data_IF_475139540045
#
_entry.id   IF_475139540045
#
_cell.length_a   1.000
_cell.length_b   1.000
_cell.length_c   1.000
_cell.angle_alpha   90.00
_cell.angle_beta   90.00
_cell.angle_gamma   90.00
#
_symmetry.space_group_name_H-M   'P 1'
#
loop_
_entity.id
_entity.type
_entity.pdbx_description
1 polymer ?
#
# COMPACT_ATOMS: atom_id res chain seq x y z
N UNK A 1 12.76 -17.29 20.14
CA UNK A 1 13.10 -15.65 19.82
C UNK A 1 11.61 -15.32 19.54
N UNK A 2 10.88 -14.24 19.62
CA UNK A 2 9.49 -13.44 18.51
C UNK A 2 10.75 -12.57 17.73
N UNK A 3 10.48 -13.14 16.37
CA UNK A 3 11.29 -12.81 15.65
C UNK A 3 10.38 -11.19 15.80
N UNK A 4 11.37 -9.56 15.58
CA UNK A 4 10.16 -8.71 15.50
C UNK A 4 9.77 -8.24 14.40
N UNK A 5 8.75 -7.90 13.74
CA UNK A 5 8.01 -7.66 12.58
C UNK A 5 8.91 -6.63 11.73
N UNK A 6 8.68 -7.29 10.22
CA UNK A 6 10.21 -6.10 9.63
C UNK A 6 9.00 -5.27 8.92
N UNK A 7 8.79 -3.57 8.90
CA UNK A 7 8.51 -2.99 8.08
C UNK A 7 9.15 -2.33 6.80
N UNK A 8 8.45 -2.28 5.73
CA UNK A 8 8.37 -1.34 4.58
C UNK A 8 7.79 -0.02 4.78
N UNK A 9 8.18 1.17 5.08
CA UNK A 9 7.26 1.93 4.75
C UNK A 9 7.38 2.72 2.93
N UNK A 10 6.54 2.47 2.49
CA UNK A 10 7.22 2.83 0.53
C UNK A 10 7.57 3.79 0.03
N UNK A 11 6.30 4.93 1.00
CA UNK A 11 6.55 6.67 0.99
C UNK A 11 7.75 6.79 1.04
N UNK A 12 8.61 6.06 2.22
CA UNK A 12 10.05 6.83 2.58
C UNK A 12 11.11 6.05 1.29
N UNK A 13 10.65 5.22 0.58
CA UNK A 13 11.72 4.98 -0.40
C UNK A 13 11.21 5.69 -1.96
N UNK A 14 10.51 6.43 -1.70
CA UNK A 14 9.58 7.03 -2.81
C UNK A 14 9.48 8.25 -3.03
N UNK A 15 10.36 8.93 -1.36
CA UNK A 15 10.19 10.11 -0.94
C UNK A 15 10.17 11.08 -2.24
N UNK A 16 10.62 11.09 -3.24
CA UNK A 16 10.65 12.32 -4.46
C UNK A 16 10.21 12.19 -5.77
N UNK A 17 8.89 11.03 -5.65
CA UNK A 17 7.70 10.72 -6.41
C UNK A 17 6.79 11.28 -5.81
N UNK A 18 6.36 12.79 -5.83
CA UNK A 18 5.14 13.05 -5.11
C UNK A 18 4.48 13.57 -6.21
N UNK A 19 4.15 11.98 -7.00
CA UNK A 19 2.70 11.97 -7.49
C UNK A 19 2.00 11.02 -7.14
N UNK A 20 0.85 10.66 -6.81
CA UNK A 20 -0.15 9.59 -6.67
C UNK A 20 -0.07 8.22 -7.54
N UNK A 21 0.03 8.87 -8.41
CA UNK A 21 0.62 7.48 -9.68
C UNK A 21 1.17 6.70 -9.78
N UNK A 22 2.47 7.12 -8.87
CA UNK A 22 3.65 6.22 -8.82
C UNK A 22 3.39 5.33 -7.61
N UNK A 23 2.55 5.35 -6.40
CA UNK A 23 2.17 4.64 -5.36
C UNK A 23 1.13 3.75 -6.07
N UNK A 24 0.35 4.11 -6.42
CA UNK A 24 -0.57 3.44 -7.65
C UNK A 24 -0.05 2.53 -8.71
N UNK A 25 1.03 2.57 -9.21
CA UNK A 25 1.61 1.72 -10.04
C UNK A 25 2.59 0.70 -9.34
N UNK A 26 3.23 1.43 -8.18
CA UNK A 26 4.04 0.02 -7.27
C UNK A 26 2.73 -0.87 -6.48
N UNK A 27 1.67 -0.24 -5.85
CA UNK A 27 0.75 -1.32 -5.55
C UNK A 27 -0.26 -2.46 -6.82
N UNK A 28 0.02 -1.71 -7.87
CA UNK A 28 -0.39 -2.53 -8.69
C UNK A 28 1.05 -3.94 -9.19
N UNK A 29 1.87 -3.56 -8.66
CA UNK A 29 3.44 -3.79 -9.50
C UNK A 29 3.83 -4.97 -8.10
N UNK A 30 3.29 -4.73 -6.70
CA UNK A 30 3.17 -4.96 -5.62
C UNK A 30 2.28 -6.59 -5.81
N UNK A 31 1.39 -6.29 -5.94
CA UNK A 31 0.22 -7.13 -6.61
C UNK A 31 0.35 -8.32 -7.40
N UNK A 32 1.24 -8.23 -8.78
CA UNK A 32 1.61 -9.01 -9.93
C UNK A 32 3.03 -9.31 -9.42
N UNK A 33 3.73 -8.96 -9.01
CA UNK A 33 5.14 -9.80 -8.27
C UNK A 33 5.51 -10.36 -6.82
N UNK A 34 4.54 -10.08 -5.87
CA UNK A 34 4.83 -10.08 -4.71
C UNK A 34 3.61 -10.78 -4.20
N UNK A 35 2.07 -10.17 -4.29
CA UNK A 35 1.42 -10.09 -3.22
C UNK A 35 0.21 -11.23 -4.51
N UNK A 36 0.85 -12.20 -4.79
CA UNK A 36 0.23 -12.86 -6.28
C UNK A 36 -0.84 -14.10 -5.59
N UNK A 37 -1.34 -14.07 -4.75
CA UNK A 37 -1.97 -14.86 -3.90
C UNK A 37 -2.85 -13.79 -3.31
N UNK A 38 -4.55 -13.93 -3.45
CA UNK A 38 -5.97 -13.45 -2.96
C UNK A 38 -5.41 -13.04 -1.58
N UNK A 39 -5.81 -12.18 -0.43
CA UNK A 39 -5.76 -11.59 0.92
C UNK A 39 -7.01 -12.43 1.49
N UNK A 40 -6.24 -12.83 2.85
CA UNK A 40 -6.86 -13.85 3.73
C UNK A 40 -7.68 -13.15 4.63
N UNK A 41 -7.54 -11.82 4.61
CA UNK A 41 -8.72 -10.77 4.92
C UNK A 41 -8.24 -9.12 4.35
N UNK A 42 -9.38 -8.61 3.83
CA UNK A 42 -9.18 -7.28 3.77
C UNK A 42 -10.55 -6.10 4.29
N UNK A 43 -9.73 -4.82 3.99
CA UNK A 43 -10.82 -4.12 4.45
C UNK A 43 -12.01 -4.10 3.40
N UNK A 44 -13.59 -4.06 4.09
CA UNK A 44 -14.56 -3.63 2.64
C UNK A 44 -14.49 -2.37 2.11
N UNK A 45 -14.54 -2.02 0.98
CA UNK A 45 -14.50 -0.22 0.37
C UNK A 45 -15.08 0.22 1.06
N UNK A 46 -14.61 1.38 1.64
CA UNK A 46 -14.93 2.62 2.43
C UNK A 46 -15.25 2.40 3.89
N UNK A 47 -15.08 1.15 4.44
CA UNK A 47 -15.02 0.98 5.82
C UNK A 47 -14.22 1.88 6.77
N UNK A 48 -13.40 2.36 6.48
CA UNK A 48 -12.84 3.01 7.30
C UNK A 48 -12.43 5.07 6.43
N UNK A 49 -13.11 5.51 6.83
CA UNK A 49 -13.19 7.13 6.79
C UNK A 49 -12.98 8.36 7.99
N UNK A 50 -11.34 8.77 7.61
CA UNK A 50 -11.02 9.63 8.50
C UNK A 50 -11.66 10.87 8.34
N UNK A 51 -11.88 11.84 8.99
CA UNK A 51 -12.59 13.50 8.62
C UNK A 51 -11.44 14.40 9.03
N UNK A 52 -10.59 14.91 8.69
CA UNK A 52 -9.73 16.23 9.43
C UNK A 52 -10.35 17.14 8.42
N UNK A 53 -10.45 17.89 9.43
CA UNK A 53 -10.64 19.28 8.79
C UNK A 53 -10.85 19.32 7.28
N UNK A 54 -12.43 18.80 7.05
CA UNK A 54 -12.70 19.15 5.44
C UNK A 54 -12.20 18.12 4.69
N UNK A 55 -10.90 17.33 4.94
CA UNK A 55 -10.09 16.29 4.08
C UNK A 55 -10.70 15.08 4.36
N UNK A 56 -10.95 14.05 3.36
CA UNK A 56 -11.78 13.00 3.66
C UNK A 56 -10.21 11.95 3.35
N UNK A 57 -9.60 11.34 4.31
CA UNK A 57 -8.86 10.09 4.36
C UNK A 57 -9.72 9.10 4.32
N UNK A 58 -8.78 7.72 3.48
CA UNK A 58 -9.52 6.78 3.58
C UNK A 58 -8.48 5.75 3.77
N UNK A 59 -8.86 4.73 4.85
CA UNK A 59 -7.44 3.64 5.19
C UNK A 59 -8.10 2.30 4.71
N UNK A 60 -6.84 1.65 4.02
CA UNK A 60 -7.62 0.10 3.93
C UNK A 60 -6.28 -0.90 4.72
N UNK A 61 -6.69 -2.07 4.68
CA UNK A 61 -5.66 -3.05 4.99
C UNK A 61 -5.78 -4.27 4.21
N UNK A 62 -5.25 -5.34 3.87
CA UNK A 62 -5.27 -6.54 3.28
C UNK A 62 -3.92 -7.19 4.18
N UNK A 63 -4.66 -8.71 4.25
CA UNK A 63 -3.85 -9.66 4.93
C UNK A 63 -3.28 -10.60 4.36
N UNK A 64 -2.23 -10.98 3.97
CA UNK A 64 -1.83 -12.12 3.08
C UNK A 64 -1.20 -13.31 4.12
N UNK A 65 -1.13 -14.38 3.55
CA UNK A 65 -0.22 -15.98 4.20
C UNK A 65 0.04 -16.45 3.01
N UNK A 66 2.31 -15.88 3.12
CA UNK A 66 2.80 -15.70 2.20
C UNK A 66 4.11 -16.59 2.49
N UNK A 67 4.07 -17.99 2.18
CA UNK A 67 5.44 -18.75 2.32
C UNK A 67 5.55 -18.58 4.11
N UNK A 68 4.71 -18.89 4.65
CA UNK A 68 4.68 -19.09 6.26
C UNK A 68 5.22 -18.26 6.92
N UNK A 69 4.84 -16.62 6.16
CA UNK A 69 4.77 -15.34 6.90
C UNK A 69 3.25 -14.70 6.48
N UNK A 70 3.02 -14.28 7.56
CA UNK A 70 2.06 -13.29 7.64
C UNK A 70 2.41 -11.58 7.37
N UNK A 71 2.08 -11.20 6.33
CA UNK A 71 1.96 -9.79 5.41
C UNK A 71 0.94 -9.22 5.53
N UNK A 72 0.98 -7.99 6.13
CA UNK A 72 0.25 -6.82 6.43
C UNK A 72 0.30 -5.63 5.50
N UNK A 73 -0.44 -5.63 4.22
CA UNK A 73 -0.38 -4.54 3.47
C UNK A 73 -1.49 -3.65 4.24
N UNK A 74 -1.10 -2.27 4.62
CA UNK A 74 -1.93 -1.08 5.00
C UNK A 74 -1.83 0.27 3.54
N UNK A 75 -2.64 0.69 3.22
CA UNK A 75 -2.67 1.53 2.17
C UNK A 75 -3.82 2.52 2.64
N UNK A 76 -3.18 4.13 2.38
CA UNK A 76 -4.19 4.90 2.58
C UNK A 76 -4.63 5.88 1.45
N UNK A 77 -5.63 6.50 1.10
CA UNK A 77 -5.65 7.82 -0.37
C UNK A 77 -6.30 8.59 0.95
N UNK A 78 -6.09 9.97 -0.30
CA UNK A 78 -6.61 10.81 0.30
C UNK A 78 -7.27 11.44 -1.12
N UNK A 79 -8.37 12.26 -0.27
CA UNK A 79 -9.48 13.26 -0.88
C UNK A 79 -8.64 14.48 -1.17
N UNK A 80 -8.26 15.30 -2.49
CA UNK A 80 -8.01 16.31 -2.93
C UNK A 80 -9.39 17.66 -3.01
N UNK A 81 -10.55 16.90 -3.10
CA UNK A 81 -11.52 18.10 -2.96
C UNK A 81 -12.21 18.16 -4.48
N UNK A 82 -11.76 17.39 -5.39
CA UNK A 82 -12.30 17.63 -6.86
C UNK A 82 -13.57 16.17 -7.45
N UNK A 83 -14.34 16.39 -6.33
CA UNK A 83 -15.52 15.50 -6.91
C UNK A 83 -16.68 16.40 -7.12
N UNK A 84 -16.75 16.11 -8.63
CA UNK A 84 -18.10 16.82 -8.85
C UNK A 84 -19.29 15.94 -8.03
N UNK A 85 -19.91 16.76 -7.56
CA UNK A 85 -21.52 16.53 -6.66
C UNK A 85 -21.11 16.49 -5.16
N UNK A 86 -19.88 16.33 -4.54
CA UNK A 86 -19.82 16.36 -3.02
C UNK A 86 -20.63 15.44 -1.93
N UNK A 87 -21.14 14.34 -2.34
CA UNK A 87 -22.20 12.98 -2.01
C UNK A 87 -21.43 12.38 -1.49
N UNK A 88 -19.63 12.12 -1.32
CA UNK A 88 -19.35 10.88 -0.88
C UNK A 88 -17.73 11.01 -0.72
N UNK A 89 -16.97 10.57 0.20
CA UNK A 89 -15.68 10.43 -0.27
C UNK A 89 -14.77 10.02 -1.11
N UNK A 90 -13.87 9.31 -1.62
CA UNK A 90 -13.22 8.87 -2.72
C UNK A 90 -13.07 7.40 -1.98
N UNK A 91 -13.31 6.29 -2.59
CA UNK A 91 -13.36 5.19 -2.25
C UNK A 91 -12.30 4.75 -2.84
N UNK A 92 -11.60 3.77 -2.09
CA UNK A 92 -10.37 3.39 -1.72
C UNK A 92 -9.62 2.52 -2.95
N UNK A 93 -9.51 3.31 -4.66
CA UNK A 93 -9.55 2.84 -6.04
C UNK A 93 -7.57 2.77 -5.80
N UNK A 94 -7.50 1.81 -6.67
CA UNK A 94 -5.40 1.87 -7.22
C UNK A 94 -5.29 3.27 -8.19
N UNK A 95 -6.48 4.23 -8.29
CA UNK A 95 -5.83 5.73 -8.64
C UNK A 95 -5.84 6.49 -7.40
N UNK A 96 -6.06 6.77 -6.11
CA UNK A 96 -5.61 7.44 -5.10
C UNK A 96 -4.86 7.15 -4.13
N UNK A 97 -3.91 6.24 -4.15
CA UNK A 97 -2.70 5.74 -2.85
C UNK A 97 -2.03 6.62 -2.76
N UNK A 98 -2.10 7.49 -1.15
CA UNK A 98 -1.18 8.12 -0.89
C UNK A 98 -0.13 7.49 0.15
N UNK A 99 -0.25 6.39 0.80
CA UNK A 99 0.51 5.88 1.71
C UNK A 99 0.65 4.50 1.66
N UNK A 100 1.86 3.78 1.28
CA UNK A 100 1.87 2.43 1.59
C UNK A 100 2.79 1.92 2.69
N UNK A 101 2.65 1.10 3.19
CA UNK A 101 3.08 0.23 4.27
C UNK A 101 2.86 -1.29 4.02
N UNK A 102 4.01 -2.07 4.23
CA UNK A 102 3.93 -3.71 4.44
C UNK A 102 4.92 -3.52 5.72
N UNK A 103 3.83 -4.85 6.37
CA UNK A 103 4.43 -5.23 8.36
C UNK A 103 4.42 -6.91 7.75
N UNK A 104 5.46 -7.46 8.28
CA UNK A 104 5.97 -8.60 7.30
C UNK A 104 6.38 -9.57 8.80
N UNK A 105 5.09 -10.25 9.75
CA UNK A 105 5.33 -11.14 10.38
C UNK A 105 5.61 -12.14 10.57
N UNK A 106 6.82 -13.32 11.30
CA UNK A 106 7.43 -14.26 11.09
C UNK A 106 8.70 -14.08 9.30
N UNK A 107 9.00 -12.76 9.39
CA UNK A 107 9.68 -12.83 7.55
C UNK A 107 10.86 -14.03 7.81
N UNK A 108 10.82 -13.63 6.05
CA UNK A 108 11.98 -14.78 5.39
C UNK A 108 12.63 -13.83 4.88
N UNK A 109 13.75 -14.60 4.49
CA UNK A 109 14.40 -13.59 3.61
C UNK A 109 14.24 -13.46 2.07
N UNK A 110 13.65 -15.02 1.35
CA UNK A 110 12.89 -14.83 0.05
C UNK A 110 12.07 -13.54 -0.12
N UNK A 111 10.83 -13.15 0.78
CA UNK A 111 9.96 -12.77 0.99
C UNK A 111 10.37 -11.01 0.79
N UNK A 112 11.08 -11.13 1.64
CA UNK A 112 12.09 -9.72 2.05
C UNK A 112 12.94 -9.54 0.63
N UNK A 113 13.66 -10.13 0.25
CA UNK A 113 14.54 -10.05 -1.43
C UNK A 113 13.42 -9.61 -2.33
N UNK A 114 12.21 -10.12 -2.47
CA UNK A 114 11.36 -10.11 -3.11
C UNK A 114 10.87 -8.58 -3.39
N UNK A 115 10.16 -8.32 -2.22
CA UNK A 115 9.77 -6.79 -1.48
C UNK A 115 11.25 -5.97 -2.40
N UNK A 116 12.17 -6.00 -1.83
CA UNK A 116 13.53 -5.02 -1.96
C UNK A 116 13.52 -4.99 -3.53
N UNK A 117 13.60 -6.35 -4.52
CA UNK A 117 13.81 -5.88 -5.66
C UNK A 117 12.75 -5.56 -6.24
N UNK A 118 11.63 -5.69 -6.20
CA UNK A 118 10.56 -5.05 -6.69
C UNK A 118 10.61 -3.42 -6.33
N UNK A 119 11.06 -2.74 -5.05
CA UNK A 119 11.32 -1.64 -4.70
C UNK A 119 12.27 -0.75 -5.89
N UNK A 120 13.96 -1.91 -5.71
CA UNK A 120 14.56 -1.53 -6.70
C UNK A 120 14.11 -1.45 -8.03
N UNK A 121 13.93 -2.34 -8.72
CA UNK A 121 13.25 -2.23 -9.93
C UNK A 121 12.05 -1.19 -10.29
N UNK A 122 11.64 -0.54 -9.28
CA UNK A 122 10.11 0.45 -9.74
C UNK A 122 11.26 1.44 -9.75
N UNK A 123 12.00 1.67 -8.58
CA UNK A 123 12.82 3.38 -8.33
C UNK A 123 13.65 3.50 -9.32
N UNK A 124 14.30 2.30 -10.64
CA UNK A 124 15.06 2.71 -11.79
C UNK A 124 14.04 2.65 -12.84
N UNK A 125 13.07 1.82 -13.06
CA UNK A 125 12.24 2.10 -14.24
C UNK A 125 10.98 3.40 -14.78
N UNK A 126 11.12 3.62 -13.35
CA UNK A 126 9.71 5.05 -13.20
C UNK A 126 10.76 6.40 -12.84
N UNK A 127 12.13 6.38 -12.49
CA UNK A 127 12.41 7.69 -12.21
C UNK A 127 13.21 8.20 -13.35
N UNK A 128 11.88 9.51 -13.71
CA UNK A 128 11.89 10.46 -14.42
C UNK A 128 12.53 11.54 -14.30
#
# INVERSE_FOLDING_TARGET
>A
MKNEPKVFEISDYLKNYNRLDYLNKFYALLKEKVLTEDPVQKTEEGLVQIIETRRFHSYGMELYNLNNSILVLEYSGMWTGYAHENKFPPELKDANISGLRLTIHNSNEELEKQIKETIKYFSKNYKK
#
